data_IF_640380484496
#
_entry.id   IF_640380484496
#
_cell.length_a   1.000
_cell.length_b   1.000
_cell.length_c   1.000
_cell.angle_alpha   90.00
_cell.angle_beta   90.00
_cell.angle_gamma   90.00
#
_symmetry.space_group_name_H-M   'P 1'
#
loop_
_entity.id
_entity.type
_entity.pdbx_description
1 polymer ?
#
# COMPACT_ATOMS: atom_id res chain seq x y z
N UNK A 1 0.24 -2.54 2.36
CA UNK A 1 0.38 -0.96 2.19
C UNK A 1 0.01 -1.02 3.87
N UNK A 2 1.10 -0.39 4.74
CA UNK A 2 1.50 -0.52 5.91
C UNK A 2 0.89 1.24 6.65
N UNK A 3 0.36 1.77 7.55
CA UNK A 3 0.33 3.31 7.44
C UNK A 3 0.98 3.06 8.91
N UNK A 4 2.00 3.90 9.06
CA UNK A 4 2.25 4.35 10.25
C UNK A 4 2.48 5.28 10.80
N UNK A 5 2.72 5.61 12.13
CA UNK A 5 2.31 6.56 12.91
C UNK A 5 2.90 6.88 14.06
N UNK A 6 3.67 8.10 14.26
CA UNK A 6 4.54 8.13 15.01
C UNK A 6 4.77 9.84 15.38
N UNK A 7 4.63 9.85 16.98
CA UNK A 7 5.47 11.18 17.49
C UNK A 7 6.58 12.13 17.32
N UNK A 8 6.91 12.87 17.18
CA UNK A 8 8.52 13.58 17.67
C UNK A 8 8.76 13.51 18.45
N UNK A 9 9.89 12.89 19.09
CA UNK A 9 10.80 12.65 20.23
C UNK A 9 11.42 11.42 20.97
N UNK A 10 12.76 11.62 21.52
CA UNK A 10 13.41 10.54 21.69
C UNK A 10 12.99 10.18 23.30
N UNK A 11 12.32 9.07 23.92
CA UNK A 11 11.92 8.25 25.04
C UNK A 11 11.52 6.86 24.25
N UNK A 12 12.29 5.49 24.15
CA UNK A 12 11.66 4.20 23.29
C UNK A 12 11.47 3.24 24.96
N UNK A 13 10.03 3.18 24.53
CA UNK A 13 9.30 1.70 24.51
C UNK A 13 8.75 1.14 26.18
N UNK A 14 7.71 1.27 26.21
CA UNK A 14 6.80 0.04 26.72
C UNK A 14 5.54 0.45 26.97
N UNK A 15 4.57 -1.04 26.64
CA UNK A 15 3.11 -1.02 26.36
C UNK A 15 2.65 -0.50 24.76
N UNK A 16 2.78 -1.82 23.51
CA UNK A 16 2.36 -1.99 22.26
C UNK A 16 0.94 -1.15 21.80
N UNK A 17 0.25 -1.05 22.64
CA UNK A 17 -1.00 -0.59 22.44
C UNK A 17 -1.44 0.69 23.51
N UNK A 18 -0.22 1.13 24.25
CA UNK A 18 -0.21 2.73 24.98
C UNK A 18 0.73 3.46 24.53
N UNK A 19 1.74 2.72 23.80
CA UNK A 19 3.14 3.11 23.34
C UNK A 19 2.97 4.16 22.09
N UNK A 20 2.25 4.17 21.24
CA UNK A 20 2.28 5.16 19.98
C UNK A 20 2.48 6.85 20.39
N UNK A 21 1.78 7.20 21.67
CA UNK A 21 1.59 8.29 21.93
C UNK A 21 0.23 8.61 21.41
N UNK A 22 -0.19 7.69 20.95
CA UNK A 22 -2.02 7.86 19.96
C UNK A 22 -3.05 8.36 20.96
N UNK A 23 -4.05 9.35 20.73
CA UNK A 23 -4.70 9.82 21.67
C UNK A 23 -5.69 8.71 21.82
N UNK A 24 -6.62 8.28 23.06
CA UNK A 24 -7.43 6.68 23.49
C UNK A 24 -8.73 7.31 22.74
N UNK A 25 -8.92 8.45 21.55
CA UNK A 25 -9.83 8.28 20.78
C UNK A 25 -9.93 7.61 19.35
N UNK A 26 -8.31 7.01 19.44
CA UNK A 26 -8.19 6.14 18.28
C UNK A 26 -7.75 4.75 18.32
N UNK A 27 -8.80 4.38 19.76
CA UNK A 27 -8.50 2.71 20.23
C UNK A 27 -9.78 2.45 19.31
N UNK A 28 -10.97 2.85 18.68
CA UNK A 28 -11.54 2.37 17.65
C UNK A 28 -10.80 1.81 16.42
N UNK A 29 -9.54 1.95 15.91
CA UNK A 29 -8.97 2.22 14.89
C UNK A 29 -8.05 1.10 14.42
N UNK A 30 -8.13 0.36 13.51
CA UNK A 30 -7.57 -0.95 12.64
C UNK A 30 -6.14 -0.58 12.77
N UNK A 31 -5.53 -1.74 12.36
CA UNK A 31 -4.03 -1.63 11.73
C UNK A 31 -3.72 -1.38 9.91
N UNK A 32 -5.75 -1.40 9.73
CA UNK A 32 -5.30 -0.98 8.02
C UNK A 32 -6.43 0.39 8.13
N UNK A 33 -6.35 1.25 9.11
CA UNK A 33 -7.11 2.83 9.13
C UNK A 33 -6.60 4.20 8.14
N UNK A 34 -7.03 4.61 7.33
CA UNK A 34 -6.77 5.47 6.00
C UNK A 34 -6.11 6.68 7.25
N UNK A 35 -6.12 7.65 6.38
CA UNK A 35 -5.33 8.83 6.68
C UNK A 35 -6.92 9.64 6.94
N UNK A 36 -8.37 9.47 6.29
CA UNK A 36 -9.58 9.62 6.17
C UNK A 36 -10.32 9.53 7.73
N UNK A 37 -9.43 8.58 7.76
CA UNK A 37 -10.10 7.78 9.31
C UNK A 37 -9.56 8.51 10.45
N UNK A 38 -8.55 8.54 10.25
CA UNK A 38 -6.97 9.14 11.41
C UNK A 38 -7.66 10.89 11.62
N UNK A 39 -7.79 11.35 10.16
CA UNK A 39 -8.66 12.78 10.19
C UNK A 39 -9.69 12.82 11.23
N UNK A 40 -10.62 12.29 10.62
CA UNK A 40 -11.91 12.07 11.22
C UNK A 40 -12.01 11.95 12.73
N UNK A 41 -11.10 10.97 13.30
CA UNK A 41 -10.86 10.52 14.79
C UNK A 41 -10.04 11.87 15.68
N UNK A 42 -9.73 12.04 14.77
CA UNK A 42 -8.66 13.30 15.87
C UNK A 42 -8.55 14.24 15.18
N UNK A 43 -9.15 15.34 13.89
CA UNK A 43 -9.37 16.21 13.71
C UNK A 43 -7.84 16.63 12.79
N UNK A 44 -8.24 17.78 11.73
CA UNK A 44 -6.95 17.80 11.19
C UNK A 44 -6.16 18.73 11.47
N UNK A 45 -6.04 19.21 13.07
CA UNK A 45 -4.51 19.75 13.41
C UNK A 45 -4.15 18.92 14.66
N UNK A 46 -4.94 18.00 15.22
CA UNK A 46 -3.91 17.15 15.64
C UNK A 46 -3.37 15.96 15.07
N UNK A 47 -3.93 15.49 14.18
CA UNK A 47 -3.40 14.95 13.13
C UNK A 47 -2.04 15.34 12.21
N UNK A 48 -2.10 16.84 11.77
CA UNK A 48 -1.46 17.90 11.32
C UNK A 48 0.12 17.49 12.52
N UNK A 49 -0.21 17.90 13.72
CA UNK A 49 1.19 17.68 14.76
C UNK A 49 2.14 16.56 15.02
N UNK A 50 1.06 15.12 14.18
CA UNK A 50 2.00 14.15 14.39
C UNK A 50 2.87 13.52 13.09
N UNK A 51 4.01 12.89 12.85
CA UNK A 51 4.85 12.83 11.63
C UNK A 51 4.02 11.43 10.88
N UNK A 52 3.38 11.22 10.04
CA UNK A 52 2.51 10.25 9.53
C UNK A 52 3.55 10.17 7.72
N UNK A 53 3.26 8.85 7.54
CA UNK A 53 3.80 8.23 6.68
C UNK A 53 3.50 6.79 5.68
N UNK A 54 3.61 6.31 4.88
CA UNK A 54 3.11 5.16 3.97
C UNK A 54 4.22 4.92 3.10
N UNK A 55 4.29 3.47 2.59
CA UNK A 55 5.17 3.09 1.99
C UNK A 55 4.44 2.23 0.48
N UNK A 56 4.73 3.04 -0.74
CA UNK A 56 3.86 2.26 -1.93
C UNK A 56 4.88 1.60 -2.77
N UNK A 57 4.21 0.70 -3.17
CA UNK A 57 5.08 -0.12 -4.42
C UNK A 57 4.52 0.31 -5.37
N UNK A 58 4.99 -0.24 -7.29
CA UNK A 58 4.42 0.22 -8.14
C UNK A 58 3.44 -0.44 -8.33
N UNK A 59 2.18 -0.13 -8.88
CA UNK A 59 0.99 -0.59 -8.42
C UNK A 59 0.29 -1.48 -9.87
N UNK A 60 1.28 -1.86 -10.77
CA UNK A 60 1.26 -3.24 -11.48
C UNK A 60 1.83 -4.39 -11.12
N UNK A 61 2.74 -4.37 -9.67
CA UNK A 61 3.41 -5.06 -8.99
C UNK A 61 2.98 -5.57 -7.81
N UNK A 62 2.01 -4.50 -7.51
CA UNK A 62 0.94 -5.12 -6.42
C UNK A 62 -0.59 -5.79 -7.17
N UNK A 63 -1.19 -5.67 -7.80
CA UNK A 63 -1.80 -6.06 -8.26
C UNK A 63 -1.63 -7.94 -8.55
N UNK A 64 -0.34 -7.96 -9.47
CA UNK A 64 0.69 -9.73 -8.99
C UNK A 64 0.80 -9.96 -7.98
N UNK A 65 0.75 -9.01 -6.71
CA UNK A 65 1.77 -9.87 -5.47
C UNK A 65 0.40 -10.09 -5.01
N UNK A 66 -0.97 -9.28 -5.23
CA UNK A 66 -2.00 -9.40 -4.39
C UNK A 66 -2.95 -10.89 -5.26
N UNK A 67 -2.47 -11.43 -6.26
CA UNK A 67 -3.07 -12.52 -7.31
C UNK A 67 -2.04 -13.71 -6.56
N UNK A 68 -0.87 -13.57 -6.14
CA UNK A 68 -0.19 -14.27 -5.63
C UNK A 68 -0.54 -14.63 -4.17
N UNK A 69 -0.53 -13.77 -3.52
CA UNK A 69 -1.17 -13.65 -2.28
C UNK A 69 -2.21 -14.57 -1.63
N UNK A 70 -3.54 -14.30 -2.72
CA UNK A 70 -4.39 -14.96 -2.76
C UNK A 70 -4.19 -16.41 -2.91
N UNK A 71 -3.85 -16.77 -4.11
CA UNK A 71 -3.12 -18.18 -4.07
C UNK A 71 -2.85 -18.77 -3.07
N UNK A 72 -1.92 -18.14 -2.20
CA UNK A 72 -1.30 -19.13 -0.84
C UNK A 72 -2.45 -18.77 0.70
N UNK A 73 -3.21 -17.81 0.45
CA UNK A 73 -4.30 -17.61 1.79
C UNK A 73 -5.79 -17.90 1.14
N UNK A 74 -6.21 -18.86 1.96
CA UNK A 74 -7.69 -19.57 1.63
C UNK A 74 -8.52 -18.68 2.29
N UNK A 75 -7.98 -17.93 3.61
CA UNK A 75 -9.04 -16.84 3.74
C UNK A 75 -9.63 -16.00 3.67
N UNK A 76 -8.88 -14.91 2.55
CA UNK A 76 -8.77 -14.01 1.85
C UNK A 76 -10.12 -13.68 0.86
N UNK A 77 -10.65 -12.65 1.20
CA UNK A 77 -11.54 -12.63 -0.36
C UNK A 77 -10.58 -12.60 -1.77
N UNK A 78 -10.80 -13.41 -2.75
CA UNK A 78 -10.64 -13.22 -3.53
C UNK A 78 -9.90 -14.39 -4.47
N UNK A 79 -9.15 -15.36 -3.14
CA UNK A 79 -8.81 -16.53 -2.82
C UNK A 79 -9.04 -17.80 -4.01
N UNK A 80 -10.58 -17.73 -3.86
CA UNK A 80 -11.52 -18.52 -5.57
C UNK A 80 -11.37 -18.53 -6.27
N UNK A 81 -11.90 -17.31 -6.98
CA UNK A 81 -11.24 -16.67 -7.84
C UNK A 81 -10.00 -16.67 -8.67
N UNK A 82 -8.83 -16.54 -7.88
CA UNK A 82 -7.40 -16.28 -8.19
C UNK A 82 -7.18 -18.23 -8.84
N UNK A 83 -7.49 -19.21 -7.78
CA UNK A 83 -7.50 -20.29 -7.51
C UNK A 83 -8.36 -21.06 -8.89
N UNK A 84 -9.55 -20.59 -9.65
CA UNK A 84 -10.24 -21.26 -10.42
C UNK A 84 -9.81 -20.33 -11.53
N UNK A 85 -9.17 -19.28 -12.07
CA UNK A 85 -8.42 -18.53 -12.97
C UNK A 85 -6.79 -19.25 -12.84
N UNK A 86 -6.20 -19.75 -11.94
CA UNK A 86 -4.83 -20.49 -12.34
C UNK A 86 -3.40 -19.76 -12.41
N UNK A 87 -4.02 -18.51 -13.65
CA UNK A 87 -2.76 -18.02 -14.06
C UNK A 87 -3.04 -16.42 -13.79
N UNK A 88 -1.99 -15.78 -13.50
CA UNK A 88 -2.33 -14.09 -13.62
C UNK A 88 -3.15 -13.70 -14.78
N UNK A 89 -2.73 -13.88 -15.65
CA UNK A 89 -3.02 -12.89 -17.33
C UNK A 89 -4.84 -13.52 -17.20
N UNK A 90 -5.22 -15.20 -16.47
CA UNK A 90 -6.51 -15.42 -16.35
C UNK A 90 -7.33 -15.00 -15.78
N UNK A 91 -6.63 -14.38 -14.36
CA UNK A 91 -6.98 -13.64 -13.31
C UNK A 91 -7.63 -12.14 -13.39
N UNK A 92 -6.70 -11.35 -14.38
CA UNK A 92 -6.94 -10.67 -14.74
C UNK A 92 -8.21 -10.51 -15.75
N UNK A 93 -8.48 -11.37 -17.00
CA UNK A 93 -9.15 -11.37 -18.15
C UNK A 93 -10.33 -11.82 -17.58
N UNK A 94 -10.68 -12.75 -16.35
CA UNK A 94 -12.17 -13.42 -15.80
C UNK A 94 -12.41 -12.59 -14.68
N UNK A 95 -11.83 -11.85 -13.58
CA UNK A 95 -12.18 -11.42 -12.65
C UNK A 95 -11.86 -10.15 -12.37
N UNK A 96 -11.05 -9.26 -12.78
CA UNK A 96 -10.64 -8.03 -12.96
C UNK A 96 -11.75 -7.34 -13.76
N UNK A 97 -11.92 -7.76 -14.56
CA UNK A 97 -13.09 -7.55 -15.79
C UNK A 97 -14.58 -7.18 -15.14
N UNK A 98 -14.86 -7.63 -13.81
CA UNK A 98 -15.93 -8.35 -13.34
C UNK A 98 -16.74 -6.74 -12.76
N UNK A 99 -17.72 -6.06 -12.54
CA UNK A 99 -18.11 -5.05 -11.60
C UNK A 99 -17.68 -5.29 -10.46
N UNK A 100 -17.57 -4.40 -9.60
CA UNK A 100 -16.79 -4.00 -8.64
C UNK A 100 -15.12 -4.80 -7.85
N UNK A 101 -14.59 -4.94 -9.55
CA UNK A 101 -13.23 -5.73 -9.16
C UNK A 101 -12.45 -4.48 -8.60
N UNK A 102 -12.41 -3.72 -8.79
CA UNK A 102 -11.86 -2.72 -7.97
C UNK A 102 -11.56 -2.53 -6.58
N UNK A 103 -11.77 -3.87 -5.82
CA UNK A 103 -11.60 -3.79 -4.53
C UNK A 103 -10.28 -5.01 -4.28
N UNK A 104 -10.00 -5.63 -5.62
CA UNK A 104 -9.56 -7.15 -6.12
C UNK A 104 -7.85 -6.30 -6.49
N UNK A 105 -7.81 -5.05 -6.84
CA UNK A 105 -6.93 -4.59 -7.52
C UNK A 105 -5.80 -4.08 -6.43
N UNK A 106 -6.26 -4.10 -5.81
CA UNK A 106 -4.99 -3.79 -4.53
C UNK A 106 -4.61 -2.12 -4.28
N UNK A 107 -5.62 -1.11 -4.02
CA UNK A 107 -5.12 0.13 -4.50
C UNK A 107 -4.62 0.70 -3.16
N UNK A 108 -3.53 1.77 -3.07
CA UNK A 108 -3.13 2.18 -2.07
C UNK A 108 -3.33 3.39 -1.67
N UNK A 109 -3.80 4.01 -2.86
CA UNK A 109 -3.84 5.68 -2.21
C UNK A 109 -5.53 5.88 -1.44
N UNK A 110 -6.19 5.23 -1.36
CA UNK A 110 -7.43 5.38 -0.49
C UNK A 110 -6.95 5.59 1.24
N UNK A 111 -5.48 4.85 1.21
CA UNK A 111 -4.62 5.26 2.75
C UNK A 111 -4.14 6.07 3.12
N UNK A 112 -3.92 6.95 2.08
CA UNK A 112 -3.13 8.22 2.20
C UNK A 112 -3.67 9.40 1.48
N UNK A 113 -4.87 9.21 1.15
CA UNK A 113 -5.45 10.62 0.82
C UNK A 113 -6.64 10.94 1.77
N UNK A 114 -6.97 12.19 1.68
CA UNK A 114 -7.92 13.22 2.19
C UNK A 114 -9.43 12.95 1.78
N UNK A 115 -10.35 13.57 2.39
CA UNK A 115 -11.69 13.77 2.19
C UNK A 115 -11.84 14.34 0.85
N UNK A 116 -10.65 15.54 0.38
CA UNK A 116 -10.66 16.27 -1.21
C UNK A 116 -9.71 15.04 -2.05
N UNK A 117 -9.35 14.00 -1.39
CA UNK A 117 -8.68 13.08 -2.57
C UNK A 117 -7.09 13.41 -2.66
N UNK A 118 -6.70 14.09 -1.77
CA UNK A 118 -5.73 15.03 -1.76
C UNK A 118 -4.46 14.14 -0.84
N UNK A 119 -3.25 14.02 -0.62
CA UNK A 119 -2.34 13.40 0.46
C UNK A 119 -2.15 14.16 1.32
N UNK A 120 -2.17 13.30 2.60
CA UNK A 120 -2.58 13.22 3.41
C UNK A 120 -0.98 13.45 4.75
N UNK A 121 -0.64 12.11 4.06
CA UNK A 121 0.58 11.53 4.90
C UNK A 121 2.15 13.32 4.50
N UNK A 122 2.53 13.20 5.84
CA UNK A 122 3.96 13.48 5.68
C UNK A 122 4.84 13.10 4.97
N UNK A 123 5.12 11.99 4.61
CA UNK A 123 6.11 11.42 3.64
C UNK A 123 5.22 9.83 3.31
N UNK A 124 5.59 9.50 1.93
CA UNK A 124 5.47 8.40 1.05
C UNK A 124 6.52 8.09 0.73
N UNK A 125 7.48 6.90 1.50
CA UNK A 125 8.35 6.34 0.64
C UNK A 125 8.28 4.60 -0.48
N UNK A 126 8.82 4.48 -0.78
CA UNK A 126 9.03 3.84 -2.08
C UNK A 126 9.62 2.58 -2.03
N UNK A 127 8.68 1.48 -2.50
CA UNK A 127 9.14 -0.29 -2.42
C UNK A 127 10.51 -0.26 -3.07
N UNK A 128 10.64 0.11 -4.00
CA UNK A 128 12.25 0.61 -5.09
C UNK A 128 13.42 0.65 -4.29
N UNK A 129 13.17 2.22 -3.38
CA UNK A 129 14.06 2.36 -2.61
C UNK A 129 14.17 2.22 -1.17
N UNK A 130 13.59 1.34 -0.49
CA UNK A 130 12.49 0.82 0.52
C UNK A 130 14.08 1.45 1.61
N UNK A 131 15.13 0.57 1.23
CA UNK A 131 16.07 1.21 2.34
C UNK A 131 16.07 2.49 2.98
N UNK A 132 16.34 3.41 1.48
CA UNK A 132 17.09 4.32 1.56
C UNK A 132 16.13 5.57 2.07
N UNK A 133 14.57 5.35 1.90
CA UNK A 133 13.03 5.52 2.38
C UNK A 133 12.30 5.15 3.75
N UNK A 134 13.18 4.07 4.41
CA UNK A 134 12.71 3.98 5.89
C UNK A 134 14.10 4.34 6.80
N UNK A 135 15.33 4.44 5.66
CA UNK A 135 16.04 5.64 6.71
C UNK A 135 15.94 7.00 6.98
N UNK A 136 15.48 7.14 6.11
CA UNK A 136 14.94 8.61 6.06
C UNK A 136 13.95 8.87 7.01
N UNK A 137 12.56 7.82 7.05
CA UNK A 137 11.57 7.55 8.24
C UNK A 137 12.00 7.49 9.29
N UNK A 138 12.81 6.74 9.60
CA UNK A 138 13.21 6.74 11.25
C UNK A 138 14.40 7.76 11.75
N UNK A 139 14.94 8.51 10.72
CA UNK A 139 15.92 9.54 10.87
C UNK A 139 14.78 11.06 11.59
N UNK A 140 13.92 10.97 10.76
CA UNK A 140 12.83 11.66 11.19
C UNK A 140 11.65 11.96 11.95
N UNK A 141 12.20 10.59 12.57
CA UNK A 141 11.33 10.45 14.28
C UNK A 141 12.32 10.16 15.33
N UNK A 142 13.44 10.69 14.85
CA UNK A 142 14.66 10.80 16.06
C UNK A 142 15.30 9.31 16.76
N UNK A 143 14.85 8.24 15.43
CA UNK A 143 15.10 6.93 15.80
C UNK A 143 16.64 6.70 15.33
N UNK A 144 17.92 7.09 16.24
CA UNK A 144 19.21 6.59 15.40
C UNK A 144 19.85 5.13 14.55
N UNK A 145 19.03 4.28 14.97
CA UNK A 145 19.60 3.00 14.67
C UNK A 145 18.06 1.73 14.52
N UNK A 146 17.49 1.15 13.53
CA UNK A 146 16.71 0.31 13.62
C UNK A 146 16.53 -0.53 12.19
N UNK A 147 16.69 -1.94 12.52
CA UNK A 147 17.21 -2.79 11.07
C UNK A 147 15.56 -2.83 10.67
N UNK A 148 15.95 -2.75 9.36
CA UNK A 148 14.76 -3.20 8.09
C UNK A 148 14.91 -4.61 8.06
N UNK A 149 14.12 -5.73 9.06
CA UNK A 149 13.63 -6.87 8.65
C UNK A 149 12.67 -7.24 7.49
N UNK A 150 13.29 -8.00 6.63
CA UNK A 150 12.32 -8.58 5.52
C UNK A 150 11.61 -9.31 5.43
N UNK A 151 10.49 -9.19 5.85
CA UNK A 151 9.22 -9.97 6.07
C UNK A 151 8.17 -10.07 4.87
N UNK A 152 7.72 -10.78 4.71
CA UNK A 152 6.40 -11.12 3.58
C UNK A 152 6.95 -10.78 2.16
N UNK A 153 8.53 -11.56 1.73
CA UNK A 153 8.68 -11.58 0.69
C UNK A 153 7.83 -12.28 -0.45
N UNK A 154 7.52 -11.35 -1.56
CA UNK A 154 6.88 -12.32 -2.43
C UNK A 154 7.51 -13.30 -3.40
N UNK A 155 7.10 -14.33 -3.75
CA UNK A 155 7.80 -15.29 -3.94
C UNK A 155 7.19 -15.54 -5.66
N UNK A 156 7.48 -14.66 -6.39
CA UNK A 156 6.83 -14.66 -7.82
C UNK A 156 7.74 -14.42 -9.04
N UNK A 157 7.36 -14.75 -10.45
CA UNK A 157 8.34 -14.05 -11.58
C UNK A 157 8.24 -12.51 -11.37
N UNK A 158 9.42 -12.04 -12.21
CA UNK A 158 9.33 -10.29 -12.11
C UNK A 158 8.05 -10.42 -13.00
N UNK A 159 7.04 -9.15 -11.89
CA UNK A 159 5.88 -8.94 -12.86
C UNK A 159 5.98 -8.13 -14.21
N UNK A 160 6.47 -7.84 -14.96
CA UNK A 160 6.21 -7.46 -16.00
C UNK A 160 5.74 -8.30 -17.09
N UNK A 161 7.17 -10.02 -16.91
CA UNK A 161 6.90 -10.45 -17.46
C UNK A 161 5.38 -11.81 -17.33
N UNK A 162 4.80 -11.18 -16.50
CA UNK A 162 2.96 -11.58 -15.90
C UNK A 162 1.83 -10.91 -17.16
N UNK A 163 2.54 -9.77 -17.34
CA UNK A 163 1.40 -8.49 -18.10
C UNK A 163 1.49 -9.16 -19.81
N UNK A 164 0.36 -9.15 -20.29
CA UNK A 164 0.30 -8.04 -22.19
C UNK A 164 0.00 -7.06 -22.04
N UNK A 165 0.34 -6.60 -23.22
CA UNK A 165 -0.72 -5.13 -23.48
C UNK A 165 -2.08 -5.32 -23.28
N UNK A 166 -2.88 -6.01 -23.32
CA UNK A 166 -4.39 -6.23 -23.08
C UNK A 166 -4.69 -6.66 -21.25
N UNK A 167 -4.09 -7.51 -20.65
CA UNK A 167 -4.07 -7.38 -19.11
C UNK A 167 -3.17 -5.95 -18.26
N UNK A 168 -2.55 -5.18 -18.98
CA UNK A 168 -1.43 -4.44 -18.34
C UNK A 168 -3.19 -3.03 -18.57
N UNK A 169 -3.74 -2.87 -19.70
CA UNK A 169 -4.54 -1.99 -19.99
C UNK A 169 -5.82 -2.29 -18.91
N UNK A 170 -6.09 -3.41 -18.61
CA UNK A 170 -7.28 -3.72 -17.43
C UNK A 170 -6.85 -2.86 -16.43
N UNK A 171 -5.81 -3.52 -15.94
CA UNK A 171 -5.21 -3.03 -14.96
C UNK A 171 -4.76 -1.54 -14.63
N UNK A 172 -4.27 -1.22 -15.46
CA UNK A 172 -4.15 0.56 -15.31
C UNK A 172 -5.44 0.87 -15.40
N UNK A 173 -6.51 0.69 -15.83
CA UNK A 173 -8.15 1.05 -15.80
C UNK A 173 -8.54 1.19 -14.44
N UNK A 174 -8.15 0.03 -13.51
CA UNK A 174 -8.63 -0.22 -12.49
C UNK A 174 -7.30 1.18 -11.09
N UNK A 175 -6.42 1.06 -11.22
CA UNK A 175 -5.10 1.14 -10.75
C UNK A 175 -4.24 2.86 -10.97
N UNK A 176 -4.97 3.30 -11.98
CA UNK A 176 -4.69 4.64 -12.88
C UNK A 176 -4.40 6.02 -11.52
N UNK A 177 -5.17 5.89 -10.47
CA UNK A 177 -5.60 7.01 -9.44
C UNK A 177 -3.55 6.66 -8.97
N UNK A 178 -3.83 5.41 -8.20
CA UNK A 178 -2.54 4.96 -7.72
C UNK A 178 -0.96 5.15 -8.45
N UNK A 179 -1.19 5.03 -9.72
CA UNK A 179 -0.02 5.53 -10.66
C UNK A 179 0.19 7.12 -11.03
N UNK A 180 -0.84 7.60 -11.02
CA UNK A 180 -0.99 8.96 -11.06
C UNK A 180 -0.28 9.74 -9.95
N UNK A 181 -1.04 9.23 -8.73
CA UNK A 181 -0.83 10.20 -7.36
C UNK A 181 0.79 9.67 -6.89
N UNK A 182 1.25 8.67 -7.66
CA UNK A 182 2.81 8.15 -6.80
C UNK A 182 3.70 8.31 -8.17
N UNK A 183 3.37 8.60 -9.18
CA UNK A 183 4.04 8.63 -10.63
C UNK A 183 4.84 7.75 -10.70
N UNK A 184 4.23 6.52 -11.43
CA UNK A 184 4.59 5.42 -12.44
C UNK A 184 3.97 5.88 -13.62
N UNK A 185 4.61 5.47 -14.59
CA UNK A 185 4.29 5.28 -16.21
C UNK A 185 3.00 4.74 -16.29
N UNK A 186 1.80 5.08 -16.76
CA UNK A 186 0.68 3.78 -17.51
C UNK A 186 1.39 3.67 -19.09
N UNK A 187 2.49 3.77 -19.95
CA UNK A 187 3.13 3.27 -20.77
C UNK A 187 3.82 1.66 -20.65
N UNK A 188 3.22 0.54 -20.56
CA UNK A 188 3.60 -0.60 -21.02
C UNK A 188 4.98 -0.83 -21.33
N UNK A 189 5.09 -0.13 -22.17
CA UNK A 189 6.57 0.43 -22.76
C UNK A 189 8.15 0.45 -21.96
N UNK A 190 7.07 1.27 -21.27
CA UNK A 190 8.40 1.58 -19.62
C UNK A 190 9.07 0.65 -19.07
N UNK A 191 7.86 -0.39 -19.22
CA UNK A 191 8.66 -1.91 -18.13
C UNK A 191 8.40 -2.77 -19.25
N UNK A 192 9.39 -2.59 -20.42
CA UNK A 192 9.03 -3.79 -21.86
C UNK A 192 7.97 -5.00 -22.18
N UNK A 193 6.57 -4.63 -21.80
CA UNK A 193 5.59 -5.10 -21.72
C UNK A 193 5.27 -5.03 -23.22
N UNK A 194 5.22 -5.69 -24.28
CA UNK A 194 4.85 -5.80 -25.55
C UNK A 194 3.19 -6.22 -25.85
#
# INVERSE_FOLDING_TARGET
MTFFFGARGSAARQAVAEKAGLPPATAGLTEHASAKQFIATLGRGVFNDYYTFGFVRNPWDVAVSWFHYRLINPTIAGHAEAAAAGTFQKYVLQCLTQPDSQRLAGLQYPYLVDDAGQLAVSFIGRYVSLERDFATTIARLGISTLPLDHFNQSYHAAWPGLYTTETFGIVRALVAADAQLFGYSADPATYGIG
#
